data_IF_457759606808
#
_entry.id   IF_457759606808
#
_cell.length_a   1.000
_cell.length_b   1.000
_cell.length_c   1.000
_cell.angle_alpha   90.00
_cell.angle_beta   90.00
_cell.angle_gamma   90.00
#
_symmetry.space_group_name_H-M   'P 1'
#
loop_
_entity.id
_entity.type
_entity.pdbx_description
1 polymer ?
#
# COMPACT_ATOMS: atom_id res chain seq x y z
N UNK A 1 25.77 -45.88 17.63
CA UNK A 1 24.39 -44.83 17.49
C UNK A 1 24.76 -43.53 16.89
N UNK A 2 25.16 -43.40 16.10
CA UNK A 2 25.50 -41.86 15.60
C UNK A 2 25.14 -41.55 13.99
N UNK A 3 24.83 -42.96 13.49
CA UNK A 3 24.43 -42.78 11.85
C UNK A 3 22.90 -42.30 11.36
N UNK A 4 21.94 -42.73 12.62
CA UNK A 4 20.49 -42.59 12.38
C UNK A 4 19.79 -41.25 12.20
N UNK A 5 20.65 -40.41 13.11
CA UNK A 5 20.11 -38.83 13.36
C UNK A 5 19.82 -37.62 11.58
N UNK A 6 21.45 -38.12 11.10
CA UNK A 6 21.38 -37.33 10.02
C UNK A 6 20.47 -38.05 8.70
N UNK A 7 20.00 -39.24 8.67
CA UNK A 7 18.91 -39.77 7.64
C UNK A 7 17.96 -39.04 8.23
N UNK A 8 16.96 -39.01 9.23
CA UNK A 8 15.66 -38.57 9.95
C UNK A 8 15.79 -36.97 9.47
N UNK A 9 17.07 -36.31 9.37
CA UNK A 9 16.86 -34.47 8.97
C UNK A 9 16.94 -34.14 7.47
N UNK A 10 17.42 -35.54 6.88
CA UNK A 10 17.57 -35.40 4.90
C UNK A 10 16.09 -35.76 4.43
N UNK A 11 15.67 -37.03 5.41
CA UNK A 11 13.87 -37.30 4.99
C UNK A 11 13.05 -36.21 4.91
N UNK A 12 13.30 -35.41 6.43
CA UNK A 12 12.44 -34.06 6.70
C UNK A 12 12.36 -32.99 5.71
N UNK A 13 13.74 -32.71 5.26
CA UNK A 13 13.98 -31.41 4.35
C UNK A 13 13.82 -32.29 2.99
N UNK A 14 13.92 -33.26 2.53
CA UNK A 14 13.47 -33.77 1.41
C UNK A 14 11.45 -33.97 1.25
N UNK A 15 11.22 -33.84 2.56
CA UNK A 15 9.26 -34.11 2.63
C UNK A 15 9.08 -32.57 2.55
N UNK A 16 9.67 -31.96 3.09
CA UNK A 16 9.23 -29.68 2.83
C UNK A 16 10.25 -29.72 1.72
N UNK A 17 11.11 -30.14 1.05
CA UNK A 17 11.60 -29.69 -0.56
C UNK A 17 10.32 -30.54 -1.50
N UNK A 18 10.05 -31.47 -1.04
CA UNK A 18 9.12 -32.18 -2.03
C UNK A 18 7.01 -31.47 -1.75
N UNK A 19 7.15 -31.07 -0.40
CA UNK A 19 6.05 -30.71 -0.36
C UNK A 19 5.78 -29.23 -1.16
N UNK A 20 7.24 -28.42 -1.01
CA UNK A 20 7.43 -27.12 -1.73
C UNK A 20 7.78 -27.52 -3.48
N UNK A 21 7.61 -28.68 -3.81
CA UNK A 21 7.76 -29.29 -5.13
C UNK A 21 6.40 -29.63 -5.88
N UNK A 22 5.56 -29.95 -4.92
CA UNK A 22 4.29 -30.64 -5.02
C UNK A 22 3.15 -29.39 -5.08
N UNK A 23 3.51 -28.01 -4.57
CA UNK A 23 2.90 -27.42 -4.09
C UNK A 23 3.03 -26.30 -5.46
N UNK A 24 4.06 -26.56 -5.89
CA UNK A 24 4.64 -26.24 -7.06
C UNK A 24 4.47 -26.73 -8.29
N UNK A 25 3.87 -28.45 -8.46
CA UNK A 25 3.55 -28.96 -9.48
C UNK A 25 2.08 -29.12 -10.00
N UNK A 26 1.14 -28.73 -8.96
CA UNK A 26 -0.37 -28.65 -9.37
C UNK A 26 -0.78 -27.07 -9.36
N UNK A 27 -0.65 -26.65 -10.65
CA UNK A 27 -1.56 -25.43 -10.83
C UNK A 27 -0.79 -23.79 -10.81
N UNK A 28 -0.71 -23.45 -12.04
CA UNK A 28 0.07 -22.07 -12.05
C UNK A 28 0.82 -21.83 -12.89
N UNK A 29 1.32 -21.19 -14.46
CA UNK A 29 2.45 -21.34 -15.01
C UNK A 29 3.54 -20.27 -14.48
N UNK A 30 4.32 -20.12 -13.79
CA UNK A 30 5.40 -19.16 -13.35
C UNK A 30 6.17 -18.52 -14.66
N UNK A 31 5.66 -17.08 -15.18
CA UNK A 31 6.54 -16.45 -16.13
C UNK A 31 8.14 -16.16 -14.77
N UNK A 32 8.72 -15.89 -15.70
CA UNK A 32 10.20 -16.43 -15.61
C UNK A 32 10.38 -14.58 -15.57
N UNK A 33 11.21 -14.06 -14.57
CA UNK A 33 11.18 -12.44 -14.14
C UNK A 33 12.97 -12.60 -14.50
N UNK A 34 12.96 -11.86 -14.99
CA UNK A 34 14.82 -10.99 -15.50
C UNK A 34 14.94 -10.70 -14.34
N UNK A 35 15.53 -10.82 -13.50
CA UNK A 35 16.36 -9.93 -12.37
C UNK A 35 17.10 -9.27 -12.89
N UNK A 36 17.03 -7.92 -13.42
CA UNK A 36 18.07 -6.54 -13.55
C UNK A 36 16.88 -5.36 -13.38
N UNK A 37 16.95 -4.99 -12.01
CA UNK A 37 17.58 -3.16 -12.02
C UNK A 37 16.70 -3.26 -10.26
N UNK A 38 17.98 -2.53 -9.38
CA UNK A 38 18.88 -1.63 -9.10
C UNK A 38 19.33 -1.18 -8.09
N UNK A 39 20.24 -1.49 -7.18
CA UNK A 39 20.95 -1.03 -6.14
C UNK A 39 20.76 0.03 -6.15
N UNK A 40 20.11 0.99 -5.02
CA UNK A 40 19.93 1.81 -4.00
C UNK A 40 18.59 1.89 -3.41
N UNK A 41 17.85 1.55 -3.61
CA UNK A 41 16.21 1.75 -2.57
C UNK A 41 16.25 1.33 -1.07
N UNK A 42 16.09 2.40 -0.73
CA UNK A 42 15.61 2.09 0.75
C UNK A 42 14.42 1.66 1.38
N UNK A 43 14.58 0.15 1.48
CA UNK A 43 13.61 -0.92 1.04
C UNK A 43 13.12 -1.24 2.23
N UNK A 44 11.52 -1.71 2.34
CA UNK A 44 10.42 -1.29 3.68
C UNK A 44 10.82 -2.71 4.26
N UNK A 45 11.12 -2.78 5.41
CA UNK A 45 11.11 -3.52 6.35
C UNK A 45 9.96 -4.73 6.48
N UNK A 46 10.27 -6.13 6.63
CA UNK A 46 9.15 -6.64 6.22
C UNK A 46 8.00 -7.11 7.38
N UNK A 47 8.07 -6.27 8.54
CA UNK A 47 7.18 -5.77 9.65
C UNK A 47 6.93 -4.46 9.89
N UNK A 48 7.38 -3.81 8.73
CA UNK A 48 6.55 -2.33 8.53
C UNK A 48 6.09 -2.36 6.97
N UNK A 49 4.82 -0.98 7.32
CA UNK A 49 4.31 -0.84 6.23
C UNK A 49 5.01 0.97 6.03
N UNK A 50 4.71 1.30 5.00
CA UNK A 50 5.03 2.25 4.18
C UNK A 50 3.66 3.35 4.43
N UNK A 51 3.50 4.38 4.72
CA UNK A 51 2.14 5.26 4.57
C UNK A 51 3.07 6.69 3.75
N UNK A 52 2.19 6.50 2.68
CA UNK A 52 2.62 7.77 1.90
C UNK A 52 1.39 8.03 0.96
N UNK A 53 1.46 9.23 0.58
CA UNK A 53 0.52 9.69 0.00
C UNK A 53 0.81 11.15 -1.47
N UNK A 54 -0.40 11.38 -2.18
CA UNK A 54 -0.03 12.81 -2.82
C UNK A 54 0.93 14.12 -2.58
N UNK A 55 -0.59 14.76 -1.23
CA UNK A 55 -0.18 15.83 -0.78
C UNK A 55 -0.13 15.88 0.86
N UNK A 56 0.35 14.79 1.27
CA UNK A 56 1.07 14.75 2.64
C UNK A 56 2.18 15.36 2.77
N UNK A 57 3.36 15.25 1.97
CA UNK A 57 3.85 15.90 2.00
C UNK A 57 5.65 15.22 2.96
N UNK A 58 5.24 14.55 3.48
CA UNK A 58 6.19 13.47 4.67
C UNK A 58 5.80 11.70 3.98
N UNK A 59 6.36 10.84 4.45
CA UNK A 59 6.40 9.52 4.12
C UNK A 59 6.70 9.14 5.79
N UNK A 60 6.64 7.88 6.44
CA UNK A 60 7.07 7.21 7.58
C UNK A 60 6.85 5.58 7.08
N UNK A 61 7.50 4.86 8.26
CA UNK A 61 7.02 3.61 8.15
C UNK A 61 6.17 3.41 9.67
N UNK A 62 5.49 2.30 9.55
CA UNK A 62 4.49 1.76 10.62
C UNK A 62 4.64 0.52 10.59
N UNK A 63 4.48 -0.43 12.09
CA UNK A 63 4.39 -1.90 12.10
C UNK A 63 3.23 -2.14 11.56
N UNK A 64 3.39 -3.64 10.37
CA UNK A 64 2.28 -3.89 10.00
C UNK A 64 0.80 -4.38 10.65
N UNK A 65 0.71 -4.94 11.70
CA UNK A 65 -0.07 -5.16 12.36
C UNK A 65 -1.11 -4.24 12.56
N UNK A 66 -0.48 -3.01 12.76
CA UNK A 66 -1.35 -1.64 13.00
C UNK A 66 -2.54 -0.86 11.37
N UNK A 67 -3.76 -0.46 11.91
CA UNK A 67 -4.41 -0.21 10.86
C UNK A 67 -4.10 1.78 10.89
N UNK A 68 -3.96 1.99 9.88
CA UNK A 68 -3.61 2.98 8.87
C UNK A 68 -5.16 4.02 8.03
N UNK A 69 -5.60 4.89 9.35
CA UNK A 69 -6.38 6.15 8.32
C UNK A 69 -5.64 7.26 7.69
N UNK A 70 -6.46 8.44 6.83
CA UNK A 70 -6.01 9.46 6.65
C UNK A 70 -7.19 10.46 6.81
N UNK A 71 -6.91 11.85 7.00
CA UNK A 71 -8.03 12.89 7.22
C UNK A 71 -6.77 14.08 6.47
N UNK A 72 -7.14 14.64 5.32
CA UNK A 72 -7.01 15.75 4.76
C UNK A 72 -6.76 16.67 6.05
N UNK A 73 -7.72 17.15 6.74
CA UNK A 73 -7.69 18.10 8.13
C UNK A 73 -6.86 17.64 9.30
N UNK A 74 -6.57 16.48 9.43
CA UNK A 74 -5.59 15.92 10.62
C UNK A 74 -4.42 15.36 10.65
N UNK A 75 -4.59 14.22 9.41
CA UNK A 75 -3.22 13.97 8.98
C UNK A 75 -3.29 12.35 9.15
N UNK A 76 -2.57 11.58 9.57
CA UNK A 76 -2.24 9.89 9.36
C UNK A 76 -2.33 10.10 10.45
N UNK A 77 -3.58 8.93 10.74
CA UNK A 77 -3.98 8.40 12.03
C UNK A 77 -3.25 6.81 11.76
N UNK A 78 -2.00 6.14 13.45
CA UNK A 78 -1.96 4.81 13.36
C UNK A 78 -2.57 4.34 14.23
N UNK A 79 -3.58 3.53 14.08
CA UNK A 79 -4.94 2.84 15.48
C UNK A 79 -4.11 2.00 16.02
N UNK A 80 -4.04 1.78 17.70
CA UNK A 80 -3.57 0.91 18.27
C UNK A 80 -4.13 0.03 18.72
N UNK A 81 -5.21 -0.27 18.73
CA UNK A 81 -6.37 -0.20 19.40
C UNK A 81 -7.76 -0.64 18.25
N UNK A 82 -8.93 0.03 18.57
CA UNK A 82 -9.91 -0.18 17.92
C UNK A 82 -9.80 1.15 16.83
N UNK A 83 -9.87 1.21 15.94
CA UNK A 83 -10.25 1.88 14.52
C UNK A 83 -11.26 3.10 15.49
N UNK A 84 -10.67 4.11 14.70
CA UNK A 84 -11.30 5.80 15.24
C UNK A 84 -11.56 6.21 16.49
N UNK A 85 -10.59 5.34 17.61
CA UNK A 85 -10.48 5.43 19.18
C UNK A 85 -9.54 5.49 19.47
N UNK A 86 -8.85 5.98 20.08
CA UNK A 86 -8.08 5.75 21.45
C UNK A 86 -7.68 4.57 22.13
N UNK A 87 -6.20 3.83 22.07
CA UNK A 87 -5.22 4.73 21.53
C UNK A 87 -4.75 4.83 20.01
N UNK A 88 -4.15 6.04 19.61
CA UNK A 88 -3.21 5.87 18.29
C UNK A 88 -2.32 7.16 18.15
N UNK A 89 -1.46 6.88 17.28
CA UNK A 89 -0.62 8.02 16.59
C UNK A 89 -1.15 9.16 15.55
N UNK A 90 -1.19 10.17 15.73
CA UNK A 90 -1.61 11.22 14.64
C UNK A 90 -0.22 12.05 14.08
N UNK A 91 0.24 11.58 12.65
CA UNK A 91 1.59 12.66 12.12
C UNK A 91 0.67 13.61 11.13
N UNK A 92 0.91 14.69 11.48
CA UNK A 92 0.70 16.08 10.54
C UNK A 92 1.65 16.69 10.47
N UNK A 93 1.08 17.31 8.72
CA UNK A 93 1.58 18.50 8.46
C UNK A 93 1.06 19.64 8.17
N UNK A 94 1.48 20.58 9.17
CA UNK A 94 1.10 22.16 9.41
C UNK A 94 1.61 22.98 8.23
N UNK A 95 1.27 23.57 7.55
CA UNK A 95 2.02 24.94 7.09
C UNK A 95 2.04 26.37 8.57
N UNK A 96 3.21 26.56 8.12
CA UNK A 96 3.72 27.48 8.97
C UNK A 96 5.20 28.16 8.97
N UNK A 97 5.52 29.21 8.13
CA UNK A 97 6.76 29.64 8.12
C UNK A 97 7.48 30.19 9.60
N UNK A 98 8.68 29.68 9.64
CA UNK A 98 9.08 30.01 10.70
C UNK A 98 8.37 29.65 11.85
N UNK A 99 7.59 28.72 12.40
CA UNK A 99 6.66 28.55 13.67
C UNK A 99 7.99 27.77 14.41
N UNK A 100 7.64 28.37 15.41
CA UNK A 100 8.51 28.32 16.87
C UNK A 100 7.84 27.63 17.94
N UNK A 101 8.78 26.68 18.81
CA UNK A 101 8.08 25.80 19.11
C UNK A 101 6.75 26.65 20.05
N UNK A 102 6.97 27.84 20.87
CA UNK A 102 6.28 28.47 21.95
C UNK A 102 4.93 28.77 21.26
N UNK A 103 5.14 29.28 20.38
CA UNK A 103 3.82 29.67 19.03
C UNK A 103 3.03 28.41 18.59
N UNK A 104 3.61 27.19 18.30
CA UNK A 104 2.49 26.17 18.31
C UNK A 104 2.37 25.61 19.75
N UNK A 105 2.50 25.95 20.69
CA UNK A 105 2.27 24.87 21.78
C UNK A 105 1.43 26.35 22.47
N UNK A 106 1.46 27.34 22.44
CA UNK A 106 0.31 27.92 22.65
C UNK A 106 -0.81 28.65 22.16
N UNK A 107 -0.80 28.19 20.81
CA UNK A 107 -1.88 27.34 20.44
C UNK A 107 -2.47 26.06 20.92
N UNK A 108 -1.95 25.13 20.77
CA UNK A 108 -2.28 23.71 21.17
C UNK A 108 -2.85 23.89 22.42
N UNK A 109 -2.49 24.62 23.48
CA UNK A 109 -2.88 24.57 24.85
C UNK A 109 -4.49 25.42 24.95
N UNK A 110 -4.77 26.46 23.49
CA UNK A 110 -5.88 27.39 23.47
C UNK A 110 -6.71 25.81 23.37
N UNK A 111 -6.09 25.36 22.44
CA UNK A 111 -7.61 24.04 21.39
C UNK A 111 -7.23 22.74 22.94
N UNK A 112 -6.51 22.51 23.75
CA UNK A 112 -6.82 21.88 24.72
C UNK A 112 -8.14 22.15 25.74
N UNK A 113 -7.74 23.49 26.12
CA UNK A 113 -8.43 24.15 26.83
C UNK A 113 -9.81 24.19 26.71
N UNK A 114 -10.27 24.24 25.18
CA UNK A 114 -11.45 23.91 24.51
C UNK A 114 -12.06 22.82 24.26
N UNK A 115 -11.26 21.62 24.32
CA UNK A 115 -11.48 20.47 24.23
C UNK A 115 -11.95 19.60 25.57
N UNK A 116 -11.36 19.97 26.13
CA UNK A 116 -11.05 18.93 27.92
C UNK A 116 -11.88 19.79 28.58
N UNK A 117 -12.51 19.37 30.07
CA UNK A 117 -12.51 19.95 31.10
C UNK A 117 -11.34 20.48 31.68
N UNK A 118 -10.72 19.59 32.01
CA UNK A 118 -9.48 19.80 32.92
C UNK A 118 -8.43 19.29 32.12
N UNK A 119 -7.25 20.17 31.52
CA UNK A 119 -6.11 19.98 30.91
C UNK A 119 -4.76 21.00 32.01
N UNK A 120 -3.83 19.73 32.43
CA UNK A 120 -2.43 20.04 32.96
C UNK A 120 -1.55 19.74 31.78
N UNK A 121 -0.59 20.39 31.84
CA UNK A 121 0.23 20.77 30.87
C UNK A 121 1.91 20.23 31.34
N UNK A 122 2.95 19.48 30.58
CA UNK A 122 4.77 19.87 31.14
C UNK A 122 4.98 21.20 30.52
N UNK A 123 5.52 22.00 31.02
CA UNK A 123 6.88 22.72 29.80
C UNK A 123 7.14 22.19 28.79
N UNK A 124 7.77 23.36 27.85
CA UNK A 124 8.20 23.04 26.91
C UNK A 124 9.22 22.13 26.33
N UNK A 125 9.66 20.89 25.81
CA UNK A 125 10.68 20.07 26.38
C UNK A 125 11.50 19.98 25.11
N UNK A 126 12.52 19.80 24.90
CA UNK A 126 13.61 19.84 23.63
C UNK A 126 13.78 18.53 23.29
N UNK A 127 13.83 17.51 23.00
CA UNK A 127 14.15 15.97 22.65
C UNK A 127 14.42 15.75 21.21
N UNK A 128 15.39 14.66 21.36
CA UNK A 128 16.41 14.43 20.19
C UNK A 128 16.10 13.01 20.00
N UNK A 129 15.53 12.49 18.47
CA UNK A 129 15.38 11.13 18.17
C UNK A 129 16.14 11.11 16.70
N UNK A 130 17.45 10.46 16.73
CA UNK A 130 18.54 10.51 16.12
C UNK A 130 18.89 11.75 15.81
N UNK A 131 19.15 12.29 14.10
CA UNK A 131 19.50 13.20 14.16
C UNK A 131 18.47 14.54 14.33
N UNK A 132 17.42 14.20 14.28
CA UNK A 132 15.99 15.00 14.50
C UNK A 132 15.87 15.83 16.35
N UNK A 133 15.66 16.97 15.69
CA UNK A 133 15.39 17.89 17.16
C UNK A 133 13.78 18.40 17.11
N UNK A 134 13.36 17.84 17.69
CA UNK A 134 11.98 17.75 18.30
C UNK A 134 11.54 18.87 19.59
N UNK A 135 10.44 19.11 19.76
CA UNK A 135 10.07 19.71 21.07
C UNK A 135 8.47 19.12 21.88
N UNK A 136 8.04 18.87 22.82
CA UNK A 136 7.57 18.01 23.35
C UNK A 136 6.81 18.76 24.41
N UNK A 137 5.01 18.61 24.30
CA UNK A 137 4.74 18.83 25.66
C UNK A 137 3.69 17.79 25.93
N UNK A 138 3.36 17.23 27.09
CA UNK A 138 2.59 16.14 27.38
C UNK A 138 1.51 16.85 28.34
N UNK A 139 0.64 16.75 27.95
CA UNK A 139 -1.23 17.00 28.62
C UNK A 139 -1.48 15.77 29.23
N UNK A 140 -2.47 15.99 30.32
CA UNK A 140 -2.92 15.34 31.14
C UNK A 140 -4.63 15.95 31.10
N UNK A 141 -5.05 14.94 30.52
CA UNK A 141 -6.87 15.79 29.89
C UNK A 141 -7.89 15.03 30.31
N UNK A 142 -8.71 15.23 30.99
CA UNK A 142 -10.31 14.73 31.18
C UNK A 142 -11.35 14.94 30.83
N UNK A 143 -12.29 14.17 30.72
CA UNK A 143 -13.38 14.45 29.97
C UNK A 143 -14.71 14.09 30.74
N UNK A 144 -15.55 14.52 31.99
CA UNK A 144 -16.33 13.55 32.72
C UNK A 144 -15.33 11.87 33.53
N UNK A 145 -15.70 11.29 33.32
CA UNK A 145 -14.97 9.71 34.30
C UNK A 145 -13.57 10.00 33.33
N UNK A 146 -13.14 9.88 31.71
CA UNK A 146 -12.71 9.61 30.85
C UNK A 146 -11.02 10.59 31.71
N UNK A 147 -9.88 10.08 31.54
CA UNK A 147 -8.76 10.30 31.47
C UNK A 147 -7.74 10.31 30.04
N UNK A 148 -7.34 11.19 29.61
CA UNK A 148 -6.16 10.98 28.24
C UNK A 148 -5.00 11.34 28.74
N UNK A 149 -4.27 11.09 27.93
CA UNK A 149 -2.40 11.46 28.13
C UNK A 149 -2.30 11.61 26.91
N UNK A 150 -1.85 13.23 26.58
CA UNK A 150 -1.76 13.11 24.97
C UNK A 150 -0.35 13.85 25.12
N UNK A 151 0.46 13.11 24.37
CA UNK A 151 1.79 13.56 23.78
C UNK A 151 2.06 14.36 22.75
N UNK A 152 2.41 15.28 22.49
CA UNK A 152 2.80 16.28 21.46
C UNK A 152 3.89 16.75 20.94
N UNK A 153 4.54 16.17 20.05
CA UNK A 153 5.52 16.63 19.40
C UNK A 153 5.49 17.82 18.33
N UNK A 154 6.82 18.50 18.02
CA UNK A 154 6.46 19.26 16.79
C UNK A 154 7.97 19.40 16.46
N UNK A 155 8.39 19.00 15.17
CA UNK A 155 9.30 19.10 14.90
C UNK A 155 9.68 20.87 13.51
N UNK A 156 10.18 21.11 13.79
CA UNK A 156 10.53 22.81 13.01
C UNK A 156 11.09 22.66 11.93
N UNK A 157 10.07 22.97 10.48
CA UNK A 157 11.17 23.43 9.42
C UNK A 157 10.82 24.91 9.09
N UNK A 158 11.43 25.18 8.01
CA UNK A 158 11.45 26.82 7.47
C UNK A 158 10.07 27.29 6.79
N UNK A 159 9.42 26.34 6.25
CA UNK A 159 7.98 26.66 5.41
C UNK A 159 7.19 26.00 5.92
N UNK A 160 6.95 25.18 6.85
CA UNK A 160 6.11 24.15 7.46
C UNK A 160 6.86 23.27 8.90
N UNK A 161 5.87 22.64 9.74
CA UNK A 161 6.04 21.71 10.73
C UNK A 161 5.33 20.30 10.63
N UNK A 162 6.44 19.22 10.96
CA UNK A 162 5.75 18.27 11.33
C UNK A 162 5.53 18.16 12.21
N UNK A 163 4.00 17.59 12.94
CA UNK A 163 3.38 17.31 13.81
C UNK A 163 3.28 15.90 14.22
N UNK A 164 3.94 15.01 15.71
CA UNK A 164 3.67 13.52 16.02
C UNK A 164 2.81 14.07 17.05
N UNK A 165 1.00 13.55 17.60
CA UNK A 165 0.65 13.71 18.49
C UNK A 165 -0.01 11.67 19.15
N UNK A 166 0.56 11.52 20.62
CA UNK A 166 0.06 10.23 20.90
C UNK A 166 -0.72 10.25 21.62
N UNK A 167 -2.21 10.05 22.05
CA UNK A 167 -3.15 10.25 22.41
C UNK A 167 -3.67 8.73 23.05
N UNK A 168 -3.03 8.15 24.53
CA UNK A 168 -3.54 7.30 25.07
C UNK A 168 -4.14 7.34 26.82
N UNK A 169 -4.21 6.46 27.43
CA UNK A 169 -4.35 6.23 28.52
C UNK A 169 -3.52 6.31 29.37
N UNK A 170 -2.13 6.02 29.31
CA UNK A 170 -0.88 6.36 30.16
C UNK A 170 -0.05 6.79 29.40
N UNK A 171 0.84 7.54 30.19
CA UNK A 171 1.82 8.17 29.19
C UNK A 171 3.16 7.55 29.03
N UNK A 172 3.70 7.62 27.80
CA UNK A 172 4.62 6.03 27.12
C UNK A 172 4.52 5.40 26.69
N UNK A 173 2.91 5.33 26.81
CA UNK A 173 2.36 3.77 26.08
C UNK A 173 2.76 3.78 24.29
N UNK A 174 2.98 4.89 23.66
CA UNK A 174 2.82 4.84 22.38
C UNK A 174 4.58 5.30 22.09
N UNK A 175 5.18 5.61 22.76
CA UNK A 175 6.68 6.20 22.81
C UNK A 175 7.39 5.43 21.44
N UNK A 176 7.44 3.99 21.55
CA UNK A 176 7.81 3.07 20.76
C UNK A 176 7.19 3.31 19.31
N UNK A 177 5.95 3.10 19.43
CA UNK A 177 5.15 3.67 17.65
C UNK A 177 6.08 5.37 17.56
N UNK A 178 5.92 6.36 18.08
CA UNK A 178 6.21 7.16 17.91
C UNK A 178 7.76 7.57 17.50
N UNK A 179 8.34 6.73 17.94
CA UNK A 179 9.67 6.55 17.97
C UNK A 179 10.55 6.30 16.43
N UNK A 180 9.12 5.17 16.23
CA UNK A 180 9.32 4.60 14.68
C UNK A 180 8.61 5.93 13.59
N UNK A 181 7.82 6.01 14.09
CA UNK A 181 7.31 7.48 13.05
C UNK A 181 8.08 8.50 12.78
N UNK A 182 8.39 9.08 14.10
CA UNK A 182 9.70 9.73 13.94
C UNK A 182 11.09 9.99 13.17
N UNK A 183 11.13 8.64 13.47
CA UNK A 183 13.22 7.92 13.40
C UNK A 183 12.94 8.23 11.94
N UNK A 184 11.85 7.25 11.26
CA UNK A 184 11.41 6.92 9.73
C UNK A 184 10.73 7.86 8.81
N UNK A 185 10.30 9.36 9.61
CA UNK A 185 9.63 10.22 8.47
C UNK A 185 10.96 10.98 7.72
N UNK A 186 10.25 10.88 6.50
CA UNK A 186 11.22 11.32 5.41
C UNK A 186 9.92 12.20 4.46
N UNK A 187 10.85 13.31 4.46
CA UNK A 187 9.80 14.45 3.48
C UNK A 187 9.89 14.10 2.04
N UNK A 188 8.59 14.35 1.12
CA UNK A 188 8.49 14.12 -0.05
C UNK A 188 10.02 13.65 -1.17
N UNK A 189 10.76 14.80 -1.06
CA UNK A 189 11.77 14.66 -1.89
C UNK A 189 12.74 13.66 -1.12
N UNK A 190 12.71 13.12 -0.23
CA UNK A 190 13.34 12.09 0.70
C UNK A 190 12.62 10.55 -0.07
N UNK A 191 11.33 10.61 -0.09
CA UNK A 191 10.15 9.67 -0.08
C UNK A 191 11.17 7.69 -0.19
N UNK A 192 10.65 6.94 0.39
CA UNK A 192 10.90 5.76 0.44
C UNK A 192 10.42 5.55 -0.95
N UNK A 193 11.22 4.07 -1.80
CA UNK A 193 10.68 3.36 -2.64
C UNK A 193 9.47 2.99 -2.55
N UNK A 194 8.51 3.22 -3.86
CA UNK A 194 7.08 2.28 -3.29
C UNK A 194 6.41 3.58 -2.77
N UNK A 195 6.63 4.87 -2.34
CA UNK A 195 5.96 5.83 -1.98
C UNK A 195 5.35 6.23 -3.03
N UNK A 196 3.45 7.21 -2.90
CA UNK A 196 2.87 7.17 -3.68
C UNK A 196 3.85 8.66 -4.59
N UNK A 197 3.51 8.17 -6.06
CA UNK A 197 3.91 9.52 -7.22
C UNK A 197 3.20 9.14 -8.21
N UNK A 198 2.53 10.48 -9.03
CA UNK A 198 1.63 10.93 -10.28
C UNK A 198 2.84 10.50 -11.05
N UNK A 199 3.80 10.37 -11.54
CA UNK A 199 4.85 9.97 -12.52
C UNK A 199 4.76 8.49 -12.82
N UNK A 200 4.35 9.07 -14.04
CA UNK A 200 4.34 7.62 -14.91
C UNK A 200 5.44 7.16 -16.24
N UNK A 201 5.96 6.05 -16.37
CA UNK A 201 6.47 5.94 -17.51
C UNK A 201 6.24 4.88 -18.44
N UNK A 202 6.17 5.23 -19.80
CA UNK A 202 5.69 4.52 -20.83
C UNK A 202 6.57 3.00 -21.14
N UNK A 203 5.42 2.17 -21.14
CA UNK A 203 6.64 0.47 -21.23
C UNK A 203 6.04 -0.25 -22.82
N UNK A 204 6.70 -0.22 -23.43
CA UNK A 204 6.80 -0.72 -24.24
C UNK A 204 6.69 -2.44 -24.73
N UNK A 205 5.75 -3.36 -24.39
CA UNK A 205 6.32 -4.67 -24.85
C UNK A 205 6.56 -5.19 -26.56
N UNK A 206 7.45 -5.85 -26.87
CA UNK A 206 7.57 -5.89 -28.33
C UNK A 206 7.44 -7.32 -29.16
N UNK A 207 6.75 -8.43 -27.99
CA UNK A 207 6.29 -9.73 -28.36
C UNK A 207 4.64 -9.33 -28.53
N UNK A 208 4.06 -8.93 -28.03
CA UNK A 208 2.58 -8.54 -27.78
C UNK A 208 2.09 -7.61 -28.39
N UNK A 209 3.05 -6.49 -28.91
CA UNK A 209 2.68 -5.33 -29.50
C UNK A 209 2.33 -4.28 -28.89
N UNK A 210 1.78 -4.09 -27.70
CA UNK A 210 1.36 -3.41 -26.38
C UNK A 210 2.47 -2.68 -25.67
N UNK A 211 1.45 -1.13 -25.52
CA UNK A 211 1.84 -0.07 -24.74
C UNK A 211 1.21 0.22 -23.81
N UNK A 212 1.73 0.57 -22.54
CA UNK A 212 1.19 0.93 -21.62
C UNK A 212 2.09 2.23 -20.96
N UNK A 213 1.48 3.20 -20.04
CA UNK A 213 2.28 4.16 -19.36
C UNK A 213 1.94 3.08 -17.61
N UNK A 214 2.85 2.96 -16.79
CA UNK A 214 2.73 2.44 -15.59
C UNK A 214 3.48 3.63 -14.71
N UNK A 215 3.10 3.35 -12.95
CA UNK A 215 3.34 4.27 -12.67
C UNK A 215 4.40 3.84 -11.79
N UNK A 216 5.77 5.09 -11.80
CA UNK A 216 7.02 4.90 -11.52
C UNK A 216 7.47 4.15 -10.34
N UNK A 217 6.29 4.32 -9.02
CA UNK A 217 6.03 4.14 -7.66
C UNK A 217 5.82 2.76 -7.45
N UNK A 218 5.36 1.30 -8.89
CA UNK A 218 5.14 0.38 -8.62
C UNK A 218 5.91 -0.56 -9.42
N UNK A 219 6.20 -1.39 -8.55
CA UNK A 219 7.31 -2.29 -8.75
C UNK A 219 7.39 -3.44 -9.97
N UNK A 220 7.46 -2.89 -11.26
CA UNK A 220 7.64 -3.80 -12.45
C UNK A 220 7.72 -5.06 -12.75
N UNK A 221 7.36 -6.19 -12.59
CA UNK A 221 7.94 -7.46 -13.47
C UNK A 221 7.50 -7.68 -14.93
N UNK A 222 8.54 -7.72 -15.60
CA UNK A 222 8.31 -7.84 -17.19
C UNK A 222 7.76 -9.54 -17.48
N UNK A 223 6.91 -9.30 -18.33
CA UNK A 223 6.19 -11.13 -18.23
C UNK A 223 6.32 -11.36 -19.72
N UNK A 224 6.67 -12.79 -19.79
CA UNK A 224 6.64 -12.76 -21.57
C UNK A 224 5.49 -12.48 -22.08
N UNK A 225 4.23 -12.61 -22.13
CA UNK A 225 3.18 -11.88 -22.37
C UNK A 225 2.22 -10.88 -21.59
N UNK A 226 3.52 -9.58 -21.45
CA UNK A 226 2.51 -8.28 -20.76
C UNK A 226 3.67 -7.92 -19.43
N UNK A 227 2.77 -7.45 -18.49
CA UNK A 227 3.48 -6.67 -17.90
C UNK A 227 2.56 -7.18 -16.28
N UNK A 228 2.98 -6.97 -15.07
CA UNK A 228 2.64 -7.03 -13.65
C UNK A 228 3.08 -5.99 -12.98
N UNK A 229 2.70 -5.24 -12.82
CA UNK A 229 3.27 -3.94 -11.54
C UNK A 229 2.69 -3.98 -10.23
N UNK A 230 3.37 -3.86 -9.24
CA UNK A 230 2.72 -4.04 -7.92
C UNK A 230 3.25 -3.15 -6.66
N UNK A 231 3.10 -2.73 -6.02
CA UNK A 231 3.00 -2.76 -4.40
C UNK A 231 2.70 -2.59 -3.39
N UNK A 232 2.70 -2.93 -1.79
CA UNK A 232 1.57 -2.89 -0.73
C UNK A 232 0.09 -2.48 -1.26
N UNK A 233 0.17 -1.18 -1.93
CA UNK A 233 -1.05 -0.59 -1.81
C UNK A 233 -2.02 -0.81 -3.06
N UNK A 234 -1.20 -1.30 -4.36
CA UNK A 234 -1.51 -1.09 -5.75
C UNK A 234 -0.99 -2.32 -6.31
N UNK A 235 -1.99 -3.05 -7.54
CA UNK A 235 -1.63 -3.88 -8.41
C UNK A 235 -2.32 -3.78 -10.30
N UNK A 236 -1.30 -3.86 -10.72
CA UNK A 236 -1.55 -3.35 -12.30
C UNK A 236 -1.60 -4.57 -12.92
N UNK A 237 -2.02 -5.13 -13.86
CA UNK A 237 -1.79 -6.36 -14.61
C UNK A 237 -2.59 -5.92 -15.88
N UNK A 238 -1.50 -6.08 -17.36
CA UNK A 238 -1.91 -5.97 -19.00
C UNK A 238 -1.42 -7.32 -19.15
N UNK A 239 -2.25 -8.17 -19.86
CA UNK A 239 -1.54 -9.67 -20.71
C UNK A 239 -2.51 -10.10 -21.74
N UNK A 240 -1.97 -10.92 -22.56
CA UNK A 240 -2.32 -11.46 -23.67
C UNK A 240 -3.02 -12.53 -22.53
N UNK A 241 -3.59 -13.15 -22.54
CA UNK A 241 -4.46 -14.56 -21.78
C UNK A 241 -4.95 -15.29 -23.48
N UNK A 242 -3.84 -16.30 -23.79
CA UNK A 242 -4.04 -17.14 -24.42
C UNK A 242 -4.98 -18.29 -24.56
N UNK A 243 -4.34 -19.05 -23.09
CA UNK A 243 -4.77 -20.18 -22.44
C UNK A 243 -4.76 -20.35 -20.93
N UNK A 244 -5.32 -21.54 -20.57
CA UNK A 244 -5.55 -22.20 -19.23
C UNK A 244 -5.58 -23.37 -18.89
N UNK A 245 -3.94 -23.51 -18.28
CA UNK A 245 -3.41 -24.62 -17.99
C UNK A 245 -3.10 -25.45 -19.52
N UNK A 246 -3.29 -24.96 -20.58
CA UNK A 246 -2.89 -25.51 -22.12
C UNK A 246 -3.96 -25.54 -22.27
N UNK A 247 -5.07 -25.33 -22.36
CA UNK A 247 -6.49 -25.00 -22.93
C UNK A 247 -6.84 -23.77 -23.23
N UNK A 248 -6.80 -23.37 -24.57
CA UNK A 248 -7.34 -22.03 -25.13
C UNK A 248 -8.08 -21.19 -24.91
N UNK A 249 -7.89 -20.13 -24.87
CA UNK A 249 -8.95 -19.58 -24.45
C UNK A 249 -9.72 -18.78 -25.90
N UNK A 250 -11.17 -18.81 -26.56
CA UNK A 250 -11.32 -18.53 -27.69
C UNK A 250 -11.29 -17.00 -27.99
N UNK A 251 -12.18 -16.39 -26.80
CA UNK A 251 -13.02 -15.49 -26.75
C UNK A 251 -13.28 -15.04 -25.55
N UNK A 252 -13.60 -13.84 -25.30
CA UNK A 252 -14.12 -12.97 -24.13
C UNK A 252 -15.49 -13.79 -23.51
N UNK A 253 -16.08 -14.46 -24.17
CA UNK A 253 -17.38 -15.24 -23.56
C UNK A 253 -16.98 -16.16 -22.93
N UNK A 254 -15.70 -16.80 -23.64
CA UNK A 254 -15.56 -17.82 -22.58
C UNK A 254 -14.49 -17.72 -21.91
N UNK A 255 -13.65 -16.25 -22.06
CA UNK A 255 -13.08 -16.40 -20.48
C UNK A 255 -14.05 -16.43 -19.28
N UNK A 256 -15.25 -15.36 -19.25
CA UNK A 256 -16.37 -15.01 -18.79
C UNK A 256 -17.06 -16.73 -18.15
N UNK A 257 -17.16 -17.48 -18.71
CA UNK A 257 -17.83 -18.25 -18.47
C UNK A 257 -16.93 -19.24 -17.71
N UNK A 258 -15.81 -19.42 -18.22
CA UNK A 258 -14.63 -19.70 -17.34
C UNK A 258 -14.65 -19.35 -15.91
N UNK A 259 -14.65 -17.72 -15.66
CA UNK A 259 -14.72 -16.70 -14.41
C UNK A 259 -15.93 -17.15 -13.82
N UNK A 260 -16.57 -17.67 -14.52
CA UNK A 260 -17.85 -18.27 -13.80
C UNK A 260 -18.11 -19.30 -12.84
N UNK A 261 -17.68 -20.42 -13.88
CA UNK A 261 -17.62 -22.11 -13.57
C UNK A 261 -15.97 -21.79 -12.62
N UNK A 262 -15.24 -21.41 -12.17
CA UNK A 262 -14.39 -21.56 -11.41
C UNK A 262 -14.06 -20.00 -10.81
N UNK A 263 -14.57 -19.74 -9.60
CA UNK A 263 -14.23 -18.36 -8.80
C UNK A 263 -12.64 -17.86 -8.29
N UNK A 264 -11.79 -19.36 -8.51
CA UNK A 264 -10.43 -19.28 -8.85
C UNK A 264 -9.50 -18.63 -9.95
N UNK A 265 -10.41 -18.91 -10.91
CA UNK A 265 -9.68 -18.20 -12.84
C UNK A 265 -8.94 -17.06 -12.30
N UNK A 266 -9.42 -16.14 -11.86
CA UNK A 266 -8.98 -14.97 -11.89
C UNK A 266 -8.23 -14.53 -10.90
N UNK A 267 -8.40 -15.28 -10.12
CA UNK A 267 -7.43 -15.01 -8.76
C UNK A 267 -6.40 -15.43 -9.00
N UNK A 268 -6.04 -16.77 -9.56
CA UNK A 268 -4.75 -17.24 -10.36
C UNK A 268 -3.78 -16.65 -11.23
N UNK A 269 -4.40 -15.66 -11.67
CA UNK A 269 -3.65 -14.77 -12.80
C UNK A 269 -3.30 -13.98 -11.81
N UNK A 270 -3.88 -13.14 -10.72
CA UNK A 270 -3.49 -11.73 -9.97
C UNK A 270 -2.60 -12.14 -9.18
N UNK A 271 -2.70 -13.88 -8.57
CA UNK A 271 -1.83 -14.28 -7.32
C UNK A 271 -3.09 -13.50 -5.97
N UNK A 272 -3.84 -13.52 -6.13
CA UNK A 272 -4.44 -12.96 -4.85
C UNK A 272 -5.84 -14.68 -4.77
N UNK A 273 -6.60 -14.65 -3.24
CA UNK A 273 -7.23 -15.81 -2.48
C UNK A 273 -8.47 -14.96 -3.30
N UNK A 274 -8.80 -14.23 -3.26
CA UNK A 274 -10.51 -14.62 -4.20
C UNK A 274 -10.39 -12.69 -5.17
N UNK A 275 -10.86 -13.17 -6.15
CA UNK A 275 -11.30 -12.16 -7.29
C UNK A 275 -13.28 -12.13 -7.34
N UNK A 276 -13.58 -11.13 -7.13
CA UNK A 276 -15.10 -11.11 -7.28
C UNK A 276 -15.33 -9.73 -8.43
N UNK A 277 -16.40 -9.39 -9.38
CA UNK A 277 -16.79 -8.51 -10.10
C UNK A 277 -18.31 -8.80 -10.26
N UNK A 278 -18.65 -7.75 -10.63
CA UNK A 278 -20.10 -7.36 -10.77
C UNK A 278 -20.28 -6.79 -12.17
N UNK A 279 -21.46 -7.12 -12.50
CA UNK A 279 -22.06 -6.39 -13.66
C UNK A 279 -21.16 -4.87 -14.20
N UNK A 280 -20.71 -4.78 -15.27
CA UNK A 280 -19.75 -3.93 -15.96
C UNK A 280 -20.05 -2.90 -17.14
N UNK A 281 -19.48 -2.33 -17.73
CA UNK A 281 -19.39 -1.48 -19.14
C UNK A 281 -18.82 -1.70 -20.00
N UNK A 282 -18.83 -1.33 -21.08
CA UNK A 282 -18.19 -1.82 -22.48
C UNK A 282 -17.68 0.02 -22.44
N UNK A 283 -16.34 -0.41 -22.85
CA UNK A 283 -15.21 0.99 -22.65
C UNK A 283 -14.68 0.83 -23.58
N UNK A 284 -14.05 2.11 -24.66
CA UNK A 284 -12.92 2.14 -25.84
C UNK A 284 -11.60 2.27 -25.24
N UNK A 285 -10.35 1.70 -25.94
CA UNK A 285 -9.32 1.59 -24.81
C UNK A 285 -8.24 1.18 -25.92
N UNK A 286 -7.29 1.84 -26.70
CA UNK A 286 -6.14 1.33 -27.54
C UNK A 286 -6.93 0.94 -29.04
N UNK A 287 -7.71 1.55 -29.34
CA UNK A 287 -9.17 1.15 -30.71
C UNK A 287 -9.65 -0.05 -30.69
N UNK A 288 -9.50 -0.64 -29.21
CA UNK A 288 -10.56 -2.01 -29.04
C UNK A 288 -11.10 -1.97 -28.08
N UNK A 289 -12.50 -2.80 -28.05
CA UNK A 289 -13.50 -2.67 -26.90
C UNK A 289 -13.65 -3.78 -25.42
N UNK A 290 -13.43 -2.68 -24.77
CA UNK A 290 -13.24 -3.81 -23.61
C UNK A 290 -14.39 -3.43 -22.51
N UNK A 291 -15.02 -4.97 -21.97
CA UNK A 291 -15.84 -4.52 -20.95
C UNK A 291 -15.22 -4.67 -19.73
N UNK A 292 -15.00 -4.05 -19.12
CA UNK A 292 -14.82 -3.70 -17.50
C UNK A 292 -15.83 -3.54 -16.41
N UNK A 293 -15.37 -4.66 -15.71
CA UNK A 293 -16.13 -5.10 -14.62
C UNK A 293 -15.53 -4.31 -13.45
N UNK A 294 -17.01 -3.94 -12.46
CA UNK A 294 -16.15 -3.35 -10.67
C UNK A 294 -15.63 -4.66 -10.35
N UNK A 295 -14.27 -5.10 -9.76
CA UNK A 295 -13.83 -6.04 -8.90
C UNK A 295 -13.32 -5.33 -7.49
N UNK A 296 -13.67 -6.63 -6.64
CA UNK A 296 -13.35 -7.06 -5.61
C UNK A 296 -12.18 -8.00 -5.30
N UNK A 297 -11.10 -7.54 -4.72
CA UNK A 297 -9.78 -8.51 -4.69
C UNK A 297 -9.43 -8.88 -3.05
N UNK A 298 -9.27 -10.03 -2.41
CA UNK A 298 -9.04 -10.45 -0.99
C UNK A 298 -7.25 -11.25 -1.18
N UNK A 299 -6.42 -10.70 -0.84
CA UNK A 299 -5.16 -11.17 -0.42
C UNK A 299 -4.49 -10.65 1.47
N UNK A 300 -5.15 -12.56 1.72
CA UNK A 300 -4.86 -12.60 3.24
C UNK A 300 -6.30 -11.70 3.98
N UNK A 301 -5.63 -11.29 4.91
CA UNK A 301 -6.71 -10.16 5.53
C UNK A 301 -7.01 -8.55 4.77
N UNK A 302 -6.40 -8.52 3.86
CA UNK A 302 -6.41 -7.56 2.94
C UNK A 302 -7.71 -7.48 2.13
N UNK A 303 -8.32 -6.38 1.75
CA UNK A 303 -9.41 -6.15 0.40
C UNK A 303 -8.69 -4.54 -0.44
N UNK A 304 -8.64 -5.47 -1.70
CA UNK A 304 -8.49 -4.45 -2.78
C UNK A 304 -9.61 -3.77 -3.43
N UNK A 305 -9.57 -2.87 -4.26
CA UNK A 305 -10.91 -2.53 -5.36
C UNK A 305 -10.44 -1.56 -6.43
N UNK A 306 -11.33 -2.26 -7.39
CA UNK A 306 -10.56 -1.69 -8.29
C UNK A 306 -11.59 -2.21 -9.72
N UNK A 307 -10.72 -2.08 -11.50
CA UNK A 307 -11.34 -2.95 -12.33
C UNK A 307 -10.71 -4.02 -12.68
N UNK A 308 -11.47 -5.12 -13.45
CA UNK A 308 -10.99 -6.12 -14.76
C UNK A 308 -11.60 -5.57 -16.28
N UNK A 309 -10.74 -5.25 -16.88
CA UNK A 309 -11.12 -4.83 -18.67
C UNK A 309 -10.47 -5.79 -19.34
N UNK A 310 -11.71 -6.48 -19.96
CA UNK A 310 -11.15 -7.71 -21.35
C UNK A 310 -11.61 -7.78 -22.22
N UNK A 311 -10.64 -7.75 -23.56
CA UNK A 311 -11.13 -7.79 -25.08
C UNK A 311 -10.96 -9.10 -25.31
N UNK A 312 -11.02 -9.14 -26.68
CA UNK A 312 -10.91 -9.87 -27.33
C UNK A 312 -9.80 -9.91 -27.92
N UNK A 313 -8.32 -10.76 -27.92
CA UNK A 313 -7.23 -10.43 -28.95
C UNK A 313 -7.86 -10.68 -30.56
N UNK A 314 -6.70 -10.43 -31.41
CA UNK A 314 -6.98 -10.32 -32.77
C UNK A 314 -7.35 -12.14 -33.40
N UNK A 315 -6.70 -12.81 -32.42
CA UNK A 315 -7.25 -13.92 -33.30
C UNK A 315 -7.78 -14.94 -31.83
N UNK A 316 -6.78 -15.85 -30.94
CA UNK A 316 -7.01 -16.56 -30.23
C UNK A 316 -6.60 -16.01 -28.57
N UNK A 317 -7.35 -15.76 -27.96
CA UNK A 317 -7.07 -15.28 -26.60
C UNK A 317 -7.94 -13.93 -26.35
N UNK A 318 -7.59 -13.46 -25.17
CA UNK A 318 -8.10 -11.71 -24.37
C UNK A 318 -7.10 -11.34 -24.05
N UNK A 319 -7.13 -9.95 -24.56
CA UNK A 319 -6.11 -9.36 -23.51
C UNK A 319 -6.85 -8.87 -21.87
N UNK A 320 -6.42 -8.79 -21.58
CA UNK A 320 -6.78 -8.63 -19.95
C UNK A 320 -5.74 -7.89 -19.38
N UNK A 321 -6.74 -6.87 -18.77
CA UNK A 321 -6.30 -5.18 -18.27
C UNK A 321 -6.90 -5.21 -17.30
N UNK A 322 -6.08 -5.07 -15.71
CA UNK A 322 -6.65 -4.88 -13.99
C UNK A 322 -6.04 -3.95 -13.53
N UNK A 323 -6.68 -3.39 -12.55
CA UNK A 323 -6.12 -2.47 -11.51
C UNK A 323 -7.10 -3.01 -10.42
N UNK A 324 -6.31 -2.92 -8.94
CA UNK A 324 -6.63 -3.10 -7.60
C UNK A 324 -5.86 -2.33 -6.73
N UNK A 325 -6.54 -1.64 -5.92
CA UNK A 325 -5.91 -0.43 -4.81
C UNK A 325 -6.58 -1.10 -3.58
N UNK A 326 -5.61 -1.23 -2.14
CA UNK A 326 -5.88 -1.63 -1.48
C UNK A 326 -7.10 -0.30 -0.78
N UNK A 327 -8.08 -0.71 -0.03
CA UNK A 327 -9.23 -0.29 0.29
C UNK A 327 -8.45 0.65 1.26
N UNK A 328 -7.68 0.35 2.35
CA UNK A 328 -7.25 1.06 3.09
C UNK A 328 -5.90 2.26 3.43
N UNK A 329 -5.55 2.23 2.10
CA UNK A 329 -4.61 2.99 1.69
C UNK A 329 -4.39 4.25 1.64
N UNK A 330 -3.05 5.10 2.11
CA UNK A 330 -3.54 6.92 2.53
C UNK A 330 -3.96 7.43 1.06
N UNK A 331 -3.68 6.93 0.06
CA UNK A 331 -4.02 7.71 -1.27
C UNK A 331 -5.02 6.85 -1.82
N UNK A 332 -6.09 6.23 -1.82
CA UNK A 332 -6.77 5.34 -2.31
C UNK A 332 -7.24 5.51 -3.28
N UNK A 333 -8.06 7.21 -2.98
CA UNK A 333 -8.68 7.72 -4.83
C UNK A 333 -7.81 7.83 -5.46
N UNK A 334 -6.85 9.01 -5.16
CA UNK A 334 -5.85 9.33 -6.21
C UNK A 334 -5.23 8.18 -6.85
N UNK A 335 -4.25 7.15 -6.53
CA UNK A 335 -4.20 6.09 -7.12
C UNK A 335 -5.30 4.93 -7.67
N UNK A 336 -5.88 5.55 -7.53
CA UNK A 336 -7.39 4.28 -8.49
C UNK A 336 -7.58 5.26 -9.10
N UNK A 337 -7.47 6.64 -9.49
CA UNK A 337 -7.94 7.30 -10.48
C UNK A 337 -6.57 7.51 -11.59
N UNK A 338 -5.17 7.16 -10.93
CA UNK A 338 -3.86 7.44 -11.57
C UNK A 338 -4.09 5.89 -12.30
N UNK A 339 -3.98 4.62 -11.53
CA UNK A 339 -4.41 3.45 -12.24
C UNK A 339 -4.68 3.39 -13.31
N UNK A 340 -6.08 3.69 -12.66
CA UNK A 340 -7.72 3.87 -13.97
C UNK A 340 -7.00 4.83 -15.75
N UNK A 341 -6.56 5.92 -15.24
CA UNK A 341 -5.71 6.23 -16.40
C UNK A 341 -4.64 5.85 -17.05
N UNK A 342 -3.96 4.68 -16.30
CA UNK A 342 -2.59 4.30 -16.58
C UNK A 342 -3.47 3.01 -17.57
N UNK A 343 -4.63 2.13 -17.01
CA UNK A 343 -5.07 1.55 -18.04
C UNK A 343 -5.61 2.04 -19.03
N UNK A 344 -6.15 3.28 -18.79
CA UNK A 344 -6.80 4.05 -20.52
C UNK A 344 -5.71 4.17 -21.40
N UNK A 345 -4.37 4.27 -21.06
CA UNK A 345 -3.33 4.53 -21.81
C UNK A 345 -2.94 3.63 -22.81
N UNK A 346 -3.72 2.44 -22.44
CA UNK A 346 -3.05 1.29 -23.26
C UNK A 346 -3.43 1.50 -24.97
N UNK A 347 -2.10 0.82 -25.91
CA UNK A 347 -2.39 1.04 -26.91
C UNK A 347 -1.72 -0.43 -27.81
N UNK A 348 -2.38 -1.17 -29.12
CA UNK A 348 -1.98 -2.13 -29.49
C UNK A 348 -0.90 -1.74 -30.91
N UNK A 349 0.25 -2.29 -31.23
CA UNK A 349 0.43 -1.84 -32.65
C UNK A 349 0.25 -2.88 -33.77
#
# INVERSE_FOLDING_TARGET
MLRNKKIKTILLTIIVAAMAMILAGCGTGSYAVNEKDSETEITVPSRMRLFSGYDCGFSFLYPSEYRIGWSENDGAYVYCGEENAAPYVLIYRGNGKNMSPEKYFKSTDQLMLKSFENVESTPIQEVRVLEKTLYLTRYQCSNGSKEYVIDRYFEPYPDFYLQYTAISDKAGSLDTLLYYAIATSKLAEEAYAGAYSDKVSLHEHTDTGMSIKLPDMLKLNDLTIGYFASNDNAIMVALLCMEDGGVPIYNRQDFIDRAAANPNFVANFLGVDTANFSEGEERQFGGKSFYCYPMTMTSGEETYTGSLCIANADETGCWMLCYAVLDGCPAHDDMMTLCASCIESISFK
#
